data_IF_176781318075
#
_entry.id   IF_176781318075
#
_cell.length_a   1.000
_cell.length_b   1.000
_cell.length_c   1.000
_cell.angle_alpha   90.00
_cell.angle_beta   90.00
_cell.angle_gamma   90.00
#
_symmetry.space_group_name_H-M   'P 1'
#
loop_
_entity.id
_entity.type
_entity.pdbx_description
1 polymer ?
#
# COMPACT_ATOMS: atom_id res chain seq x y z
N UNK A 1 -13.40 -2.21 -4.15
CA UNK A 1 -12.52 -1.33 -3.93
C UNK A 1 -10.92 -1.31 -4.05
N UNK A 2 -10.21 -0.19 -4.27
CA UNK A 2 -8.93 -0.44 -4.39
C UNK A 2 -8.47 -0.77 -2.90
N UNK A 3 -7.30 -1.79 -2.69
CA UNK A 3 -6.62 -2.09 -1.35
C UNK A 3 -5.99 -0.69 -1.14
N UNK A 4 -6.34 -0.55 0.50
CA UNK A 4 -5.64 0.68 0.97
C UNK A 4 -4.28 -0.13 1.61
N UNK A 5 -2.83 0.00 1.24
CA UNK A 5 -1.70 -0.81 1.46
C UNK A 5 -0.67 0.37 2.11
N UNK A 6 -0.03 -0.03 3.20
CA UNK A 6 1.43 0.17 3.54
C UNK A 6 2.54 -0.49 2.91
N UNK A 7 3.03 0.55 2.21
CA UNK A 7 4.78 -0.24 0.90
C UNK A 7 5.64 -0.01 1.79
N UNK A 8 6.38 -0.56 2.02
CA UNK A 8 7.84 -0.36 2.97
C UNK A 8 9.12 -0.31 1.86
N UNK A 9 9.57 0.78 1.85
CA UNK A 9 10.51 0.64 0.66
C UNK A 9 12.09 0.39 1.37
N UNK A 10 12.93 0.39 0.86
CA UNK A 10 14.45 0.36 1.06
C UNK A 10 14.96 2.03 1.69
N UNK A 11 15.55 2.28 2.82
CA UNK A 11 15.64 3.38 3.56
C UNK A 11 15.00 4.51 2.96
N UNK A 12 13.66 4.40 3.20
CA UNK A 12 12.21 5.27 3.20
C UNK A 12 11.45 5.24 4.21
N UNK A 13 10.85 5.87 4.39
CA UNK A 13 9.50 5.61 5.50
C UNK A 13 8.34 5.03 4.82
N UNK A 14 7.76 4.35 5.48
CA UNK A 14 6.58 3.66 4.91
C UNK A 14 5.89 4.32 4.16
N UNK A 15 5.03 4.28 3.31
CA UNK A 15 3.99 5.03 2.23
C UNK A 15 2.71 4.05 2.23
N UNK A 16 1.88 5.25 2.69
CA UNK A 16 0.32 4.66 2.47
C UNK A 16 0.08 4.91 1.25
N UNK A 17 -0.91 4.05 0.48
CA UNK A 17 -1.52 4.10 -1.36
C UNK A 17 -2.15 3.12 -1.59
N UNK A 18 -2.98 3.53 -2.70
CA UNK A 18 -3.81 2.09 -3.14
C UNK A 18 -3.16 1.33 -3.99
N UNK A 19 -4.06 0.54 -4.27
CA UNK A 19 -4.00 -0.70 -4.99
C UNK A 19 -5.32 -1.22 -5.81
N UNK A 20 -5.45 -0.97 -6.89
CA UNK A 20 -6.90 -1.68 -7.49
C UNK A 20 -6.59 -3.50 -7.63
N UNK A 21 -5.17 -4.10 -7.30
CA UNK A 21 -5.54 -5.12 -7.62
C UNK A 21 -4.13 -5.44 -7.04
N UNK A 22 -3.88 -7.10 -6.12
CA UNK A 22 -3.17 -7.25 -5.37
C UNK A 22 -2.43 -8.05 -6.47
N UNK A 23 -0.29 -8.22 -6.10
CA UNK A 23 0.04 -8.35 -7.47
C UNK A 23 0.96 -10.20 -7.08
N UNK A 24 0.63 -10.34 -8.63
CA UNK A 24 1.02 -12.39 -8.73
C UNK A 24 2.18 -12.00 -7.75
N UNK A 25 2.54 -13.06 -7.75
CA UNK A 25 4.29 -13.59 -7.27
C UNK A 25 5.20 -13.39 -8.60
N UNK A 26 4.62 -13.38 -10.34
CA UNK A 26 5.38 -13.63 -11.32
C UNK A 26 5.88 -11.79 -11.66
N UNK A 27 4.51 -10.93 -11.08
CA UNK A 27 5.14 -9.32 -11.43
C UNK A 27 6.37 -9.04 -10.68
N UNK A 28 7.32 -8.31 -11.46
CA UNK A 28 8.60 -7.53 -11.28
C UNK A 28 8.44 -6.16 -10.52
N UNK A 29 7.22 -5.63 -10.73
CA UNK A 29 6.54 -4.35 -9.94
C UNK A 29 4.96 -4.47 -9.76
N UNK A 30 5.34 -3.71 -8.31
CA UNK A 30 3.80 -3.09 -8.13
C UNK A 30 3.29 -1.79 -8.58
N UNK A 31 2.42 -1.63 -8.79
CA UNK A 31 1.08 -0.25 -9.11
C UNK A 31 0.54 0.38 -8.05
N UNK A 32 1.11 1.33 -7.88
CA UNK A 32 0.11 1.94 -6.84
C UNK A 32 -0.22 3.68 -6.85
N UNK A 33 -1.21 3.81 -6.44
CA UNK A 33 -1.99 5.22 -6.69
C UNK A 33 -2.02 6.27 -5.14
N UNK A 34 -2.15 7.39 -5.76
CA UNK A 34 -2.47 8.14 -4.59
C UNK A 34 -1.34 8.00 -3.28
N UNK A 35 -0.23 7.85 -3.61
CA UNK A 35 1.23 7.55 -2.48
C UNK A 35 1.06 9.01 -1.60
N UNK A 36 1.24 8.61 -0.51
CA UNK A 36 1.32 9.63 0.68
C UNK A 36 2.36 8.99 2.02
N UNK A 37 2.46 10.11 2.83
CA UNK A 37 3.45 9.50 4.03
C UNK A 37 2.52 9.25 5.05
N UNK A 38 1.96 8.53 6.10
CA UNK A 38 1.42 8.47 7.14
C UNK A 38 0.71 9.61 7.63
N UNK A 39 1.40 10.79 7.54
CA UNK A 39 0.65 11.88 8.35
C UNK A 39 -0.42 12.67 7.08
N UNK A 40 -0.15 12.08 5.98
CA UNK A 40 -0.98 12.56 4.86
C UNK A 40 -0.18 13.34 3.92
N UNK A 41 0.94 14.06 3.79
CA UNK A 41 1.40 14.70 3.23
C UNK A 41 2.50 13.91 2.08
N UNK A 42 2.32 14.46 0.90
CA UNK A 42 2.99 13.96 -0.15
C UNK A 42 4.65 13.13 0.00
N UNK A 43 4.71 12.61 -0.88
CA UNK A 43 6.28 12.52 -0.93
C UNK A 43 7.35 13.03 -1.45
N UNK A 44 8.19 13.52 -0.72
CA UNK A 44 9.10 14.64 -1.38
C UNK A 44 10.29 14.05 -2.39
N UNK A 45 10.21 12.62 -2.90
CA UNK A 45 10.62 12.56 -4.43
C UNK A 45 9.48 12.09 -5.47
N UNK A 46 8.32 12.71 -5.56
CA UNK A 46 7.17 12.56 -6.34
C UNK A 46 6.85 13.99 -6.81
N UNK A 47 7.00 14.12 -8.24
CA UNK A 47 6.76 14.69 -9.32
C UNK A 47 5.35 15.46 -8.78
N UNK A 48 4.93 16.99 -9.11
CA UNK A 48 3.30 17.43 -9.14
C UNK A 48 2.43 16.68 -10.00
N UNK A 49 1.46 16.16 -9.73
CA UNK A 49 0.64 15.94 -10.88
C UNK A 49 0.73 14.59 -11.97
N UNK A 50 1.85 13.93 -10.99
CA UNK A 50 1.84 12.40 -11.31
C UNK A 50 0.41 11.86 -10.88
N UNK A 51 0.24 10.56 -11.28
CA UNK A 51 -1.01 9.96 -10.75
C UNK A 51 -1.19 8.51 -10.43
N UNK A 52 0.01 7.85 -11.02
CA UNK A 52 -0.28 6.37 -11.15
C UNK A 52 1.47 6.42 -10.52
N UNK A 53 2.33 5.77 -10.04
CA UNK A 53 3.62 4.72 -9.79
C UNK A 53 3.84 3.67 -9.60
N UNK A 54 4.69 2.96 -10.28
CA UNK A 54 5.40 1.73 -10.61
C UNK A 54 6.70 1.59 -9.46
N UNK A 55 6.68 1.01 -8.81
CA UNK A 55 7.95 0.45 -7.74
C UNK A 55 8.50 -1.28 -7.95
N UNK A 56 9.81 -1.25 -8.73
CA UNK A 56 10.39 -2.58 -8.66
C UNK A 56 10.22 -3.83 -7.55
N UNK A 57 10.27 -4.82 -7.61
CA UNK A 57 10.03 -5.62 -6.00
C UNK A 57 11.36 -5.49 -5.06
N UNK A 58 12.83 -4.96 -5.84
CA UNK A 58 14.05 -5.28 -5.56
C UNK A 58 14.52 -3.87 -4.49
N UNK A 59 13.12 -3.07 -4.56
CA UNK A 59 13.01 -1.66 -3.39
C UNK A 59 12.23 -1.82 -2.44
N UNK A 60 11.37 -2.79 -2.35
CA UNK A 60 10.32 -2.95 -1.35
C UNK A 60 10.89 -4.15 -0.63
N UNK A 61 10.23 -3.60 0.98
CA UNK A 61 10.83 -5.18 1.84
C UNK A 61 9.65 -6.06 1.72
N UNK A 62 8.93 -5.50 2.20
CA UNK A 62 7.45 -5.60 2.47
C UNK A 62 5.81 -5.09 2.16
N UNK A 63 4.95 -5.49 1.65
CA UNK A 63 3.59 -5.19 1.82
C UNK A 63 2.61 -4.95 2.66
N UNK A 64 2.23 -4.61 3.54
CA UNK A 64 0.37 -4.61 4.28
C UNK A 64 -0.67 -4.20 3.47
N UNK A 65 -1.13 -4.76 3.53
CA UNK A 65 -2.88 -4.60 3.06
C UNK A 65 -3.48 -4.88 4.10
N UNK A 66 -4.21 -3.59 4.61
CA UNK A 66 -5.52 -3.40 5.41
C UNK A 66 -6.49 -3.72 4.89
N UNK A 67 -7.35 -4.15 5.71
CA UNK A 67 -8.42 -4.58 5.79
C UNK A 67 -9.39 -3.16 5.66
N UNK A 68 -10.63 -3.61 5.05
CA UNK A 68 -11.60 -2.69 4.81
C UNK A 68 -12.51 -2.77 5.92
N UNK A 69 -13.06 -1.30 6.70
CA UNK A 69 -13.82 -1.49 7.48
C UNK A 69 -15.15 -2.16 7.91
N UNK A 70 -15.30 -2.88 6.48
CA UNK A 70 -16.74 -3.32 6.63
C UNK A 70 -16.07 -5.24 7.01
N UNK A 71 -15.13 -5.36 6.63
CA UNK A 71 -14.37 -6.96 7.05
C UNK A 71 -14.17 -6.99 8.36
N UNK A 72 -14.06 -5.87 9.32
CA UNK A 72 -13.82 -5.89 10.60
C UNK A 72 -14.82 -6.35 11.77
N UNK A 73 -16.26 -6.77 11.07
CA UNK A 73 -17.16 -7.21 12.00
C UNK A 73 -17.38 -8.96 12.65
N UNK A 74 -16.72 -9.32 11.75
CA UNK A 74 -16.42 -11.15 11.88
C UNK A 74 -15.50 -11.32 13.08
N UNK A 75 -15.05 -11.13 13.74
CA UNK A 75 -14.48 -11.32 15.22
C UNK A 75 -14.64 -11.45 16.49
N UNK A 76 -16.58 -11.99 16.53
CA UNK A 76 -17.21 -11.93 18.40
C UNK A 76 -16.06 -13.44 18.44
N UNK A 77 -15.31 -13.06 19.87
CA UNK A 77 -14.74 -14.27 20.09
C UNK A 77 -15.65 -14.70 21.51
N UNK A 78 -15.78 -16.28 20.72
CA UNK A 78 -16.72 -17.38 21.59
C UNK A 78 -15.64 -17.80 22.62
N UNK A 79 -16.01 -17.27 24.01
CA UNK A 79 -15.03 -18.11 24.82
C UNK A 79 -16.48 -18.95 25.67
N UNK A 80 -16.37 -20.13 25.16
CA UNK A 80 -16.85 -20.81 26.53
C UNK A 80 -15.60 -21.09 27.13
#
# INVERSE_FOLDING_TARGET
MPYEVIVHLHNEDPVLAEMDSLPDPTHQCVFIANPRRRDGRSLHYVTEGATSFIFPWSRITFIEVMESEEDRDVVEFFRE
#
